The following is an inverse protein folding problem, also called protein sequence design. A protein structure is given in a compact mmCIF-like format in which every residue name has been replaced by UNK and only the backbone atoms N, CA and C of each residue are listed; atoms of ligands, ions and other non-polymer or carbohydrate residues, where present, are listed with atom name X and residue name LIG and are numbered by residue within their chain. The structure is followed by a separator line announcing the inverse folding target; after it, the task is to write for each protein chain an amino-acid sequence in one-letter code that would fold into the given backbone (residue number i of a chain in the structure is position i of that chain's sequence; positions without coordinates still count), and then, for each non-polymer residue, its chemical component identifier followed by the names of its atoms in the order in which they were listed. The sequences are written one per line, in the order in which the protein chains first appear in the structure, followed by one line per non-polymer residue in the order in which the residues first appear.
data_IF_040051537226
#
_entry.id   IF_040051537226
#
_cell.length_a   1.000
_cell.length_b   1.000
_cell.length_c   1.000
_cell.angle_alpha   90.00
_cell.angle_beta   90.00
_cell.angle_gamma   90.00
#
_symmetry.space_group_name_H-M   'P 1'
#
loop_
_entity.id
_entity.type
_entity.pdbx_description
1 polymer ?
#
# COMPACT_ATOMS: atom_id res chain seq x y z
N UNK A 1 30.09 6.60 8.59
CA UNK A 1 29.24 5.20 8.47
C UNK A 1 28.14 5.30 7.27
N UNK A 2 28.39 4.80 6.21
CA UNK A 2 27.30 5.06 4.75
C UNK A 2 26.26 4.83 5.12
N UNK A 3 25.23 5.84 5.41
CA UNK A 3 24.03 5.27 6.12
C UNK A 3 22.89 4.54 4.86
N UNK A 4 23.18 3.90 3.57
CA UNK A 4 22.84 2.61 2.42
C UNK A 4 23.27 1.57 3.43
N UNK A 5 24.58 1.46 3.69
CA UNK A 5 24.83 0.73 4.57
C UNK A 5 24.31 0.28 6.05
N UNK A 6 24.19 1.12 7.02
CA UNK A 6 23.66 1.06 8.16
C UNK A 6 22.22 0.82 7.89
N UNK A 7 21.28 1.00 6.75
CA UNK A 7 20.32 0.84 6.84
C UNK A 7 19.96 -0.66 5.96
N UNK A 8 20.98 -1.58 5.78
CA UNK A 8 20.65 -2.64 5.45
C UNK A 8 21.41 -3.41 5.80
N UNK A 9 22.03 -3.17 7.29
CA UNK A 9 22.54 -3.80 8.91
C UNK A 9 21.71 -3.78 9.46
N UNK A 10 20.81 -2.82 9.63
CA UNK A 10 19.65 -2.44 10.44
C UNK A 10 18.51 -4.13 9.85
N UNK A 11 18.04 -3.72 8.91
CA UNK A 11 17.24 -4.63 7.86
C UNK A 11 17.70 -6.26 8.37
N UNK A 12 19.27 -6.43 7.71
CA UNK A 12 19.51 -7.80 8.53
C UNK A 12 19.64 -8.43 9.91
N UNK A 13 20.15 -7.24 10.63
CA UNK A 13 19.64 -7.41 12.14
C UNK A 13 18.36 -7.80 12.20
N UNK A 14 17.73 -6.75 12.34
CA UNK A 14 16.12 -7.28 12.20
C UNK A 14 15.49 -8.38 11.80
N UNK A 15 16.25 -8.85 10.56
CA UNK A 15 15.38 -10.15 9.89
C UNK A 15 16.44 -11.88 10.37
N UNK A 16 17.49 -11.17 11.20
CA UNK A 16 17.75 -12.12 11.94
C UNK A 16 17.29 -12.37 13.86
N UNK A 17 16.03 -11.17 13.60
CA UNK A 17 15.49 -11.67 15.06
C UNK A 17 14.26 -11.77 14.74
N UNK A 18 13.46 -11.31 13.75
CA UNK A 18 12.66 -11.95 13.51
C UNK A 18 11.81 -12.99 13.86
N UNK A 19 11.23 -13.56 14.75
CA UNK A 19 10.79 -14.82 14.88
C UNK A 19 9.87 -15.54 14.03
N UNK A 20 10.05 -16.62 13.30
CA UNK A 20 9.71 -17.13 12.49
C UNK A 20 8.20 -17.33 12.42
N UNK A 21 7.43 -16.38 12.80
CA UNK A 21 5.67 -16.90 12.88
C UNK A 21 5.22 -15.78 12.11
N UNK A 22 3.88 -16.08 11.65
CA UNK A 22 2.82 -15.61 10.94
C UNK A 22 2.27 -14.98 12.34
N UNK A 23 2.01 -13.39 11.99
CA UNK A 23 0.95 -12.51 13.19
C UNK A 23 -0.61 -13.22 13.11
N UNK A 24 -1.00 -13.53 14.35
CA UNK A 24 -2.32 -14.26 14.43
C UNK A 24 -3.39 -13.55 13.30
N UNK A 25 -3.45 -12.31 14.00
CA UNK A 25 -4.50 -11.58 12.59
C UNK A 25 -4.46 -11.72 11.01
N UNK A 26 -3.45 -12.08 10.51
CA UNK A 26 -2.98 -12.30 9.12
C UNK A 26 -3.32 -14.25 9.36
N UNK A 27 -3.17 -15.11 9.67
CA UNK A 27 -3.34 -16.33 10.19
C UNK A 27 -4.58 -16.34 9.69
N UNK A 28 -5.53 -15.95 10.65
CA UNK A 28 -7.04 -15.80 10.66
C UNK A 28 -7.77 -15.57 9.10
N UNK A 29 -7.06 -14.07 8.55
CA UNK A 29 -7.86 -13.67 7.39
C UNK A 29 -7.55 -14.53 6.45
N UNK A 30 -6.28 -15.24 6.53
CA UNK A 30 -6.08 -16.08 5.31
C UNK A 30 -6.61 -17.08 5.30
N UNK A 31 -6.81 -17.73 6.50
CA UNK A 31 -7.44 -19.17 6.42
C UNK A 31 -9.02 -19.04 6.43
N UNK A 32 -9.90 -17.79 6.65
CA UNK A 32 -11.02 -17.26 6.50
C UNK A 32 -11.69 -18.55 5.27
N UNK A 33 -12.89 -18.91 5.46
CA UNK A 33 -13.58 -19.63 4.38
C UNK A 33 -14.76 -18.87 3.93
N UNK A 34 -14.82 -17.90 4.19
CA UNK A 34 -16.10 -17.06 3.67
C UNK A 34 -15.63 -15.44 3.90
N UNK A 35 -16.56 -14.49 3.03
CA UNK A 35 -16.47 -13.40 2.83
C UNK A 35 -16.94 -12.83 4.45
N UNK A 36 -18.10 -13.46 5.23
CA UNK A 36 -18.55 -13.11 5.90
C UNK A 36 -17.76 -13.18 7.33
N UNK A 37 -16.90 -14.16 7.34
CA UNK A 37 -16.27 -14.77 8.50
C UNK A 37 -14.90 -13.58 8.24
N UNK A 38 -14.29 -13.41 7.30
CA UNK A 38 -13.39 -11.73 6.87
C UNK A 38 -13.67 -11.04 7.50
N UNK A 39 -14.96 -10.50 7.38
CA UNK A 39 -15.67 -9.23 7.91
C UNK A 39 -16.18 -9.63 9.39
N UNK A 40 -16.59 -10.34 10.18
CA UNK A 40 -16.72 -10.89 11.29
C UNK A 40 -14.94 -10.41 11.94
N UNK A 41 -14.07 -10.91 11.40
CA UNK A 41 -12.48 -10.65 12.29
C UNK A 41 -11.85 -9.30 12.18
N UNK A 42 -12.15 -8.97 10.89
CA UNK A 42 -11.79 -7.23 10.44
C UNK A 42 -12.37 -6.34 11.17
N UNK A 43 -13.73 -7.24 12.03
CA UNK A 43 -14.63 -5.66 12.82
C UNK A 43 -13.52 -5.56 14.07
N UNK A 44 -12.72 -6.23 14.30
CA UNK A 44 -12.04 -6.23 15.52
C UNK A 44 -10.73 -6.60 16.04
N UNK A 45 -10.33 -6.37 14.65
CA UNK A 45 -8.73 -6.40 14.83
C UNK A 45 -7.96 -4.90 14.51
N UNK A 46 -6.84 -4.52 14.60
CA UNK A 46 -5.84 -3.69 14.18
C UNK A 46 -4.75 -3.85 13.65
N UNK A 47 -4.43 -4.16 12.24
CA UNK A 47 -2.96 -4.55 11.88
C UNK A 47 -2.26 -3.38 12.08
N UNK A 48 -0.62 -3.90 12.87
CA UNK A 48 0.31 -2.20 13.15
C UNK A 48 1.02 -2.62 11.55
N UNK A 49 2.11 -1.63 11.68
CA UNK A 49 3.09 -1.91 10.57
C UNK A 49 4.17 -3.45 10.80
N UNK A 50 4.71 -3.62 11.63
CA UNK A 50 5.27 -4.72 12.07
C UNK A 50 4.56 -5.96 11.76
N UNK A 51 3.42 -6.16 12.21
CA UNK A 51 2.68 -7.10 11.61
C UNK A 51 2.58 -7.35 10.57
N UNK A 52 2.10 -6.29 9.55
CA UNK A 52 2.04 -6.83 8.05
C UNK A 52 3.86 -7.21 7.72
N UNK A 53 4.69 -6.26 7.74
CA UNK A 53 5.87 -6.76 7.70
C UNK A 53 6.58 -8.18 8.35
N UNK A 54 6.17 -8.42 9.27
CA UNK A 54 6.53 -9.77 9.72
C UNK A 54 5.32 -10.82 8.54
N UNK A 55 4.52 -10.36 8.24
CA UNK A 55 3.79 -11.45 7.24
C UNK A 55 3.92 -11.57 6.60
N UNK A 56 4.73 -10.09 5.55
CA UNK A 56 5.01 -10.34 4.48
C UNK A 56 6.41 -10.97 4.23
N UNK A 57 7.43 -11.05 5.38
CA UNK A 57 8.51 -11.67 5.16
C UNK A 57 8.15 -13.58 5.49
N UNK A 58 7.41 -13.50 6.21
CA UNK A 58 7.47 -15.48 6.48
C UNK A 58 6.20 -15.93 6.00
N UNK A 59 5.51 -15.34 5.10
CA UNK A 59 4.20 -15.82 4.44
C UNK A 59 3.98 -17.05 3.71
N UNK A 60 5.49 -17.31 3.17
CA UNK A 60 6.01 -18.57 2.80
C UNK A 60 5.59 -19.85 3.76
N UNK A 61 5.60 -19.65 5.02
CA UNK A 61 5.17 -20.70 6.04
C UNK A 61 3.86 -20.89 5.94
N UNK A 62 2.88 -20.47 5.06
CA UNK A 62 1.52 -20.45 4.82
C UNK A 62 1.47 -21.20 3.08
N UNK A 63 2.56 -21.62 2.44
CA UNK A 63 2.47 -22.14 1.07
C UNK A 63 2.06 -20.87 0.30
N UNK A 64 2.25 -19.42 0.86
CA UNK A 64 2.13 -18.12 -0.12
C UNK A 64 3.61 -17.99 -1.19
N UNK A 65 2.88 -17.55 -1.95
CA UNK A 65 4.29 -16.72 -3.35
C UNK A 65 3.60 -15.53 -2.70
N UNK A 66 4.75 -14.47 -3.02
CA UNK A 66 4.04 -12.97 -2.64
C UNK A 66 5.05 -11.92 -4.03
N UNK A 67 4.12 -10.84 -4.33
CA UNK A 67 4.23 -9.90 -5.53
C UNK A 67 3.85 -8.65 -4.48
N UNK A 68 4.51 -7.41 -5.34
CA UNK A 68 3.78 -6.60 -5.05
C UNK A 68 3.94 -5.48 -6.43
N UNK A 69 3.09 -4.31 -6.00
CA UNK A 69 3.46 -3.65 -7.41
C UNK A 69 3.40 -2.17 -6.44
N UNK A 70 4.07 -0.98 -6.73
CA UNK A 70 3.77 0.20 -6.66
C UNK A 70 3.81 1.26 -7.58
N UNK A 71 2.35 1.88 -7.81
CA UNK A 71 1.90 2.87 -8.92
C UNK A 71 1.68 4.06 -8.55
N UNK A 72 2.35 5.08 -9.20
CA UNK A 72 2.28 6.50 -8.99
C UNK A 72 1.14 6.93 -9.99
N UNK A 73 0.13 7.35 -9.71
CA UNK A 73 -0.59 8.41 -11.07
C UNK A 73 -0.69 10.04 -10.65
N UNK A 74 -0.21 10.41 -11.55
CA UNK A 74 0.22 12.22 -12.04
C UNK A 74 -0.66 11.92 -13.35
N UNK A 75 -1.49 13.37 -13.68
CA UNK A 75 -1.64 13.71 -14.70
C UNK A 75 -0.57 14.51 -15.65
N UNK A 76 0.17 14.51 -16.77
CA UNK A 76 0.52 15.47 -17.41
C UNK A 76 1.46 16.96 -17.22
N UNK A 77 0.22 17.58 -17.57
CA UNK A 77 -0.39 18.75 -17.00
C UNK A 77 -0.26 19.21 -15.75
N UNK A 78 -0.06 18.25 -14.41
CA UNK A 78 -0.03 18.58 -13.20
C UNK A 78 1.31 18.71 -12.58
N UNK A 79 2.06 17.95 -13.54
CA UNK A 79 3.47 17.69 -13.60
C UNK A 79 4.69 18.95 -14.06
N UNK A 80 5.34 19.40 -12.45
CA UNK A 80 6.09 20.67 -12.78
C UNK A 80 7.44 19.85 -13.34
N UNK A 81 7.68 20.74 -14.22
CA UNK A 81 8.22 20.45 -15.80
C UNK A 81 10.11 20.93 -15.27
N UNK A 82 10.97 19.99 -15.74
CA UNK A 82 12.53 20.57 -14.96
C UNK A 82 12.60 22.07 -15.59
N UNK A 83 12.87 22.22 -16.25
CA UNK A 83 12.58 24.06 -16.65
C UNK A 83 12.00 24.66 -15.61
N UNK A 84 10.99 24.48 -15.19
CA UNK A 84 9.74 24.82 -13.93
C UNK A 84 10.66 24.70 -12.65
N UNK A 85 11.48 23.81 -12.32
CA UNK A 85 12.17 23.54 -11.19
C UNK A 85 13.29 24.82 -11.18
N UNK A 86 14.57 24.71 -12.60
CA UNK A 86 15.42 25.39 -12.71
C UNK A 86 14.63 26.69 -12.18
N UNK A 87 14.02 27.58 -13.45
CA UNK A 87 13.43 28.44 -12.84
C UNK A 87 12.72 28.60 -11.45
N UNK A 88 12.53 27.92 -10.62
CA UNK A 88 12.27 27.81 -9.10
C UNK A 88 13.09 28.73 -8.57
N UNK A 89 14.69 27.82 -8.83
CA UNK A 89 15.85 28.10 -8.19
C UNK A 89 16.59 28.98 -8.46
N UNK A 90 16.72 29.69 -9.86
CA UNK A 90 17.50 30.65 -10.71
C UNK A 90 16.93 31.94 -10.65
N UNK A 91 15.55 32.16 -10.76
CA UNK A 91 14.82 33.03 -10.72
C UNK A 91 14.77 34.17 -9.64
N UNK A 92 14.58 35.61 -9.80
CA UNK A 92 14.85 36.40 -8.69
C UNK A 92 12.90 36.86 -8.66
N UNK A 93 12.12 36.32 -9.36
CA UNK A 93 10.61 36.76 -9.90
C UNK A 93 9.95 36.38 -8.82
N UNK A 94 9.29 36.93 -7.34
CA UNK A 94 8.87 36.72 -6.36
C UNK A 94 7.25 36.02 -7.00
N UNK A 95 6.80 36.43 -7.84
CA UNK A 95 5.30 36.17 -8.47
C UNK A 95 5.67 34.60 -9.27
N UNK A 96 6.64 34.66 -10.07
CA UNK A 96 6.71 33.20 -10.86
C UNK A 96 7.51 32.05 -9.68
N UNK A 97 8.09 32.36 -8.76
CA UNK A 97 8.22 31.42 -8.11
C UNK A 97 7.16 30.97 -6.80
N UNK A 98 6.30 31.80 -6.37
CA UNK A 98 4.87 31.63 -5.94
C UNK A 98 3.93 30.68 -6.76
N UNK A 99 4.31 30.99 -8.18
CA UNK A 99 3.17 30.16 -9.30
C UNK A 99 3.41 28.44 -8.98
N UNK A 100 4.68 28.77 -9.53
CA UNK A 100 5.42 27.21 -9.59
C UNK A 100 5.88 26.30 -8.30
N UNK A 101 5.80 26.94 -7.17
CA UNK A 101 5.44 26.73 -5.86
C UNK A 101 4.38 26.39 -5.61
N UNK A 102 3.02 26.75 -6.18
CA UNK A 102 1.68 26.39 -5.73
C UNK A 102 1.28 25.26 -6.98
N UNK A 103 1.86 24.91 -8.28
CA UNK A 103 2.05 23.92 -8.77
C UNK A 103 2.67 22.61 -8.44
N UNK A 104 3.67 22.65 -7.51
CA UNK A 104 4.28 21.82 -6.68
C UNK A 104 3.76 21.30 -5.95
N UNK A 105 2.80 22.11 -4.64
CA UNK A 105 1.93 21.51 -3.82
C UNK A 105 0.41 20.76 -4.81
N UNK A 106 -0.21 22.05 -5.82
CA UNK A 106 -0.75 20.73 -6.39
C UNK A 106 -0.27 19.70 -6.92
N UNK A 107 0.63 19.11 -7.28
CA UNK A 107 1.41 17.93 -7.76
C UNK A 107 1.06 17.18 -7.38
N UNK A 108 1.65 17.26 -5.80
CA UNK A 108 1.92 16.31 -4.58
C UNK A 108 -0.22 16.13 -4.27
N UNK A 109 -0.96 17.08 -4.36
CA UNK A 109 -2.13 16.75 -3.61
C UNK A 109 -2.46 16.11 -4.70
N UNK A 110 -2.46 15.86 -5.88
CA UNK A 110 -2.88 15.69 -6.74
C UNK A 110 -2.64 14.09 -7.30
N UNK A 111 -1.53 13.79 -7.01
CA UNK A 111 -0.68 12.52 -7.05
C UNK A 111 -1.38 11.17 -6.22
N UNK A 112 -1.52 11.04 -6.92
CA UNK A 112 -2.30 9.24 -6.14
C UNK A 112 -1.35 7.89 -6.40
N UNK A 113 -0.79 7.94 -5.15
CA UNK A 113 0.39 6.37 -4.92
C UNK A 113 -0.59 5.07 -4.36
N UNK A 114 -0.14 4.18 -4.68
CA UNK A 114 -1.11 2.95 -4.49
C UNK A 114 0.10 1.77 -4.35
N UNK A 115 0.15 1.17 -2.98
CA UNK A 115 1.31 0.11 -2.99
C UNK A 115 0.12 -0.91 -2.49
N UNK A 116 0.66 -1.88 -3.48
CA UNK A 116 -0.26 -3.05 -3.71
C UNK A 116 0.57 -4.64 -3.36
N UNK A 117 0.05 -5.63 -2.19
CA UNK A 117 0.94 -6.62 -1.96
C UNK A 117 -0.11 -7.66 -1.94
N UNK A 118 -0.14 -8.95 -3.16
CA UNK A 118 -0.41 -10.06 -3.18
C UNK A 118 -0.05 -11.40 -2.96
N UNK A 119 -0.97 -11.89 -2.71
CA UNK A 119 -0.39 -13.13 -1.90
C UNK A 119 -1.36 -14.72 -2.09
N UNK A 120 -0.79 -15.32 -2.93
CA UNK A 120 -1.40 -16.62 -3.76
C UNK A 120 -0.92 -18.01 -3.08
N UNK A 121 -1.44 -18.88 -3.53
CA UNK A 121 -0.57 -20.43 -3.74
C UNK A 121 -0.40 -20.78 -5.01
N UNK A 122 0.24 -21.65 -5.43
CA UNK A 122 0.58 -22.22 -6.48
C UNK A 122 -0.36 -21.73 -8.02
N UNK A 123 -1.17 -22.56 -7.73
CA UNK A 123 -2.50 -22.40 -9.07
C UNK A 123 -3.35 -21.00 -8.69
N UNK A 124 -3.12 -20.28 -8.31
CA UNK A 124 -3.36 -19.04 -7.79
C UNK A 124 -5.29 -18.95 -7.43
N UNK A 125 -5.57 -20.26 -7.31
CA UNK A 125 -6.92 -20.16 -6.76
C UNK A 125 -7.40 -19.69 -5.68
N UNK A 126 -6.54 -19.20 -4.56
CA UNK A 126 -6.80 -18.53 -3.57
C UNK A 126 -5.31 -17.46 -3.37
N UNK A 127 -6.39 -16.49 -3.46
CA UNK A 127 -5.48 -15.40 -3.46
C UNK A 127 -6.29 -14.28 -2.44
N UNK A 128 -5.23 -13.10 -1.54
CA UNK A 128 -5.33 -12.40 -1.27
C UNK A 128 -4.89 -10.97 -1.48
N UNK A 129 -5.17 -9.92 -1.40
CA UNK A 129 -4.48 -8.17 -1.89
C UNK A 129 -5.03 -7.45 -0.40
N UNK A 130 -3.71 -6.92 -0.45
CA UNK A 130 -3.62 -5.82 0.43
C UNK A 130 -2.71 -4.77 -0.22
N UNK A 131 -3.89 -3.84 0.04
CA UNK A 131 -3.19 -2.37 -0.90
C UNK A 131 -3.36 -1.29 0.16
N UNK A 132 -2.69 -0.41 0.48
CA UNK A 132 -3.14 1.26 0.53
C UNK A 132 -3.10 2.04 -0.64
N UNK A 133 -4.27 2.96 -0.51
CA UNK A 133 -3.99 4.31 -1.46
C UNK A 133 -3.47 5.43 -0.26
N UNK A 134 -2.65 5.92 -0.79
CA UNK A 134 -2.06 7.10 0.14
C UNK A 134 -2.80 8.20 1.14
N UNK A 135 -3.82 8.42 0.14
CA UNK A 135 -5.16 9.38 0.87
C UNK A 135 -5.68 8.62 2.36
N UNK A 136 -5.39 7.58 2.17
CA UNK A 136 -5.12 6.46 3.70
C UNK A 136 -4.39 6.54 4.60
N UNK A 137 -3.21 7.20 4.68
CA UNK A 137 -2.36 7.14 5.56
C UNK A 137 -2.19 8.96 6.27
N UNK A 138 -2.71 9.33 5.95
CA UNK A 138 -2.73 11.32 5.98
C UNK A 138 -3.83 11.01 7.12
N UNK A 139 -2.98 11.51 8.99
CA UNK A 139 -4.00 11.69 9.75
C UNK A 139 -4.86 12.74 9.54
N UNK A 140 -4.50 13.96 9.16
CA UNK A 140 -5.31 14.82 8.78
C UNK A 140 -6.62 14.62 8.21
N UNK A 141 -7.85 14.84 9.08
CA UNK A 141 -9.45 15.19 8.87
C UNK A 141 -9.73 14.77 7.31
N UNK A 142 -9.53 13.18 6.92
CA UNK A 142 -10.21 12.80 5.66
C UNK A 142 -11.78 12.21 6.30
N UNK A 143 -12.41 12.93 5.46
CA UNK A 143 -14.11 12.81 5.72
C UNK A 143 -14.52 10.80 5.52
N UNK A 144 -12.86 10.38 5.00
CA UNK A 144 -12.84 9.09 4.58
C UNK A 144 -12.59 8.19 5.78
N UNK A 145 -12.18 8.54 7.19
CA UNK A 145 -11.85 8.30 8.22
C UNK A 145 -10.28 7.85 8.27
N UNK A 146 -10.35 7.03 9.48
CA UNK A 146 -8.82 6.66 10.02
C UNK A 146 -7.96 5.82 9.29
N UNK A 147 -6.50 5.93 9.36
CA UNK A 147 -5.63 4.91 8.32
C UNK A 147 -6.15 3.65 8.81
N UNK A 148 -6.40 2.80 7.21
CA UNK A 148 -6.57 1.55 6.86
C UNK A 148 -5.98 0.83 5.61
N UNK A 149 -6.20 -0.04 5.65
CA UNK A 149 -5.65 -1.09 4.69
C UNK A 149 -6.87 -1.61 4.22
N UNK A 150 -7.11 -1.75 2.43
CA UNK A 150 -7.63 -2.11 1.99
C UNK A 150 -7.42 -3.54 1.62
N UNK A 151 -8.12 -4.34 1.53
CA UNK A 151 -8.48 -5.87 1.40
C UNK A 151 -9.35 -7.00 0.91
N UNK A 152 -9.02 -7.52 -0.46
CA UNK A 152 -9.84 -8.36 -1.35
C UNK A 152 -9.24 -9.76 -1.27
N UNK A 153 -10.22 -10.59 -1.56
CA UNK A 153 -9.35 -12.20 -1.62
C UNK A 153 -10.16 -13.13 -2.71
N UNK A 154 -10.34 -13.94 -3.16
CA UNK A 154 -10.70 -14.65 -3.82
C UNK A 154 -12.35 -15.51 -3.62
N UNK A 155 -12.38 -15.19 -2.39
CA UNK A 155 -13.90 -15.21 -1.26
C UNK A 155 -14.69 -14.62 -1.97
N UNK A 156 -14.65 -13.34 -3.10
CA UNK A 156 -15.63 -12.35 -3.58
C UNK A 156 -15.98 -13.56 -4.31
N UNK A 157 -16.24 -14.56 -4.67
CA UNK A 157 -16.54 -15.07 -5.62
C UNK A 157 -15.59 -15.12 -7.47
N UNK A 158 -16.06 -16.09 -7.86
CA UNK A 158 -15.50 -16.86 -9.57
C UNK A 158 -15.30 -15.55 -10.37
N UNK A 159 -16.07 -14.83 -10.15
CA UNK A 159 -15.53 -13.42 -11.01
C UNK A 159 -14.80 -12.53 -10.73
N UNK A 160 -14.08 -12.97 -9.65
CA UNK A 160 -12.73 -12.36 -9.39
C UNK A 160 -11.13 -13.23 -9.70
N UNK A 161 -10.69 -13.28 -10.88
CA UNK A 161 -9.24 -14.38 -10.55
C UNK A 161 -7.81 -12.89 -10.44
N UNK A 162 -7.37 -13.84 -9.48
CA UNK A 162 -6.21 -12.58 -9.25
C UNK A 162 -5.62 -12.00 -10.39
N UNK A 163 -4.85 -11.84 -11.24
CA UNK A 163 -4.46 -11.73 -12.76
C UNK A 163 -5.32 -10.49 -13.56
N UNK A 164 -6.64 -10.57 -13.05
CA UNK A 164 -7.43 -9.71 -13.75
C UNK A 164 -7.66 -8.57 -12.25
N UNK A 165 -7.81 -8.96 -11.25
CA UNK A 165 -7.73 -8.15 -9.95
C UNK A 165 -6.23 -6.94 -9.99
N UNK A 166 -4.80 -7.72 -10.36
CA UNK A 166 -4.08 -7.29 -10.28
C UNK A 166 -3.53 -6.69 -11.34
N UNK A 167 -4.20 -6.45 -12.39
CA UNK A 167 -4.35 -5.70 -13.55
C UNK A 167 -4.97 -4.30 -13.51
N UNK A 168 -5.99 -4.16 -12.69
CA UNK A 168 -7.06 -3.14 -12.65
C UNK A 168 -5.79 -1.80 -11.75
N UNK A 169 -4.87 -2.52 -10.89
CA UNK A 169 -4.13 -1.92 -9.98
C UNK A 169 -3.68 -0.74 -11.28
N UNK A 170 -3.54 -1.05 -12.21
CA UNK A 170 -2.81 -0.09 -13.32
C UNK A 170 -3.07 1.32 -13.64
N UNK A 171 -4.41 1.00 -13.13
CA UNK A 171 -5.20 1.82 -13.24
C UNK A 171 -5.31 3.28 -12.11
N UNK A 172 -5.75 4.63 -12.33
CA UNK A 172 -5.51 5.45 -11.52
C UNK A 172 -6.95 5.22 -10.20
N UNK A 173 -7.98 4.93 -10.76
CA UNK A 173 -8.98 4.88 -10.23
C UNK A 173 -9.54 2.99 -10.01
N UNK A 174 -9.35 2.58 -8.99
CA UNK A 174 -9.31 1.19 -8.82
C UNK A 174 -10.75 0.72 -8.08
N UNK A 175 -11.49 0.42 -8.95
CA UNK A 175 -12.95 0.24 -8.36
C UNK A 175 -13.05 -1.14 -8.18
N UNK A 176 -13.00 -1.89 -6.92
CA UNK A 176 -12.66 -3.32 -6.46
C UNK A 176 -13.83 -3.27 -5.37
N UNK A 177 -14.81 -4.78 -5.25
CA UNK A 177 -15.37 -4.43 -3.77
C UNK A 177 -13.95 -4.96 -2.78
N UNK A 178 -14.21 -4.23 -2.10
CA UNK A 178 -12.93 -4.36 -0.74
C UNK A 178 -13.80 -4.09 0.93
N UNK A 179 -12.59 -4.35 1.54
CA UNK A 179 -13.17 -4.45 3.27
C UNK A 179 -12.18 -3.34 3.51
N UNK A 180 -12.18 -2.56 4.72
CA UNK A 180 -11.07 -1.86 5.26
C UNK A 180 -10.75 -2.00 6.75
N UNK A 181 -9.41 -3.05 6.71
CA UNK A 181 -8.83 -3.00 8.12
C UNK A 181 -8.17 -1.61 8.68
N UNK A 182 -8.12 -1.55 10.05
CA UNK A 182 -7.96 -0.63 10.66
C UNK A 182 -6.31 -0.71 10.65
N UNK A 183 -5.68 0.46 10.48
CA UNK A 183 -4.26 0.43 10.36
C UNK A 183 -3.27 1.24 11.35
N UNK A 184 -2.33 0.76 11.83
CA UNK A 184 -2.22 1.65 12.93
C UNK A 184 -0.33 1.74 12.29
N UNK A 185 0.21 2.77 13.12
CA UNK A 185 1.13 3.34 12.53
C UNK A 185 2.35 3.43 14.10
N UNK A 186 3.09 2.35 14.28
CA UNK A 186 4.27 2.95 14.98
C UNK A 186 5.35 3.69 14.79
#
# INVERSE_FOLDING_TARGET
MDPVLEYYQRIIFRNQQIEKHIPNNFRKIIEAKSKQEVEAIIKNIIIQEDEFSNFIINCGLLGLYWQKKHNTFLSKEDKVSDEEKDLFSTSNDSQLKRKIFRKMIAEHDKKKYISVHAFYNLDKSKWHIFYFDFKDIEKIENHHGLPHLHYISYLWGNNFKLDDVWKMFNQRKVSLPKIHIRWERH
#
